data_IF_498705693763
#
_entry.id   IF_498705693763
#
_cell.length_a   1.000
_cell.length_b   1.000
_cell.length_c   1.000
_cell.angle_alpha   90.00
_cell.angle_beta   90.00
_cell.angle_gamma   90.00
#
_symmetry.space_group_name_H-M   'P 1'
#
loop_
_entity.id
_entity.type
_entity.pdbx_description
1 polymer ?
#
# COMPACT_ATOMS: atom_id res chain seq x y z
N UNK A 1 -2.49 -4.84 13.58
CA UNK A 1 -3.71 -3.79 13.80
C UNK A 1 -2.74 -2.48 13.57
N UNK A 2 -3.57 -1.55 13.06
CA UNK A 2 -3.25 -0.09 12.48
C UNK A 2 -2.76 0.67 13.97
N UNK A 3 -1.59 1.57 13.19
CA UNK A 3 -1.17 2.91 14.60
C UNK A 3 -1.06 4.23 13.69
N UNK A 4 -1.45 5.15 14.12
CA UNK A 4 -1.38 6.51 12.94
C UNK A 4 -0.53 7.67 14.04
N UNK A 5 -0.09 7.96 13.03
CA UNK A 5 0.57 9.69 13.87
C UNK A 5 0.35 10.70 13.12
N UNK A 6 0.01 11.74 13.50
CA UNK A 6 -0.33 13.23 12.80
C UNK A 6 0.41 14.23 13.64
N UNK A 7 0.57 15.01 13.02
CA UNK A 7 0.61 16.45 13.64
C UNK A 7 0.03 17.15 14.80
N UNK A 8 -0.91 17.13 14.51
CA UNK A 8 -2.30 17.71 15.67
C UNK A 8 -3.23 16.35 15.94
N UNK A 9 -3.41 16.35 17.19
CA UNK A 9 -4.43 15.84 17.82
C UNK A 9 -6.08 16.02 17.28
N UNK A 10 -6.13 17.36 17.31
CA UNK A 10 -7.61 17.88 16.90
C UNK A 10 -7.81 18.44 15.98
N UNK A 11 -6.59 19.14 14.85
CA UNK A 11 -7.02 19.23 13.34
C UNK A 11 -5.45 19.19 12.97
N UNK A 12 -5.43 18.17 12.34
CA UNK A 12 -4.28 17.22 12.11
C UNK A 12 -4.38 17.70 10.82
N UNK A 13 -3.06 18.38 9.59
CA UNK A 13 -3.08 18.43 8.58
C UNK A 13 -2.59 17.15 8.06
N UNK A 14 -1.65 16.37 8.69
CA UNK A 14 -0.83 15.44 7.72
C UNK A 14 -0.56 14.27 8.66
N UNK A 15 -0.85 12.79 8.29
CA UNK A 15 -0.53 12.01 8.83
C UNK A 15 -0.29 10.73 8.05
N UNK A 16 0.29 10.17 8.93
CA UNK A 16 0.81 8.87 8.75
C UNK A 16 0.43 7.49 9.17
N UNK A 17 -0.61 6.47 8.45
CA UNK A 17 -0.95 5.28 9.15
C UNK A 17 -0.35 4.27 8.64
N UNK A 18 0.12 3.38 9.62
CA UNK A 18 1.02 2.23 9.26
C UNK A 18 -0.05 0.98 9.57
N UNK A 19 -0.22 0.19 8.51
CA UNK A 19 -0.98 -1.15 9.17
C UNK A 19 -0.08 -2.53 8.40
N UNK A 20 -0.25 -3.43 9.34
CA UNK A 20 0.67 -4.73 8.19
C UNK A 20 2.20 -3.95 8.06
N UNK A 21 2.14 -4.11 6.81
CA UNK A 21 3.57 -3.89 6.36
C UNK A 21 3.46 -2.66 5.83
N UNK A 22 2.17 -2.13 5.57
CA UNK A 22 1.87 -0.29 4.59
C UNK A 22 1.98 0.45 5.56
N UNK A 23 2.34 1.73 4.76
CA UNK A 23 2.66 3.29 5.30
C UNK A 23 1.77 4.06 4.87
N UNK A 24 0.79 4.71 4.72
CA UNK A 24 0.07 5.72 4.23
C UNK A 24 0.25 6.77 4.64
N UNK A 25 0.40 7.89 3.48
CA UNK A 25 1.14 9.20 4.28
C UNK A 25 -0.21 9.79 3.48
N UNK A 26 -0.78 10.98 4.13
CA UNK A 26 -2.29 11.61 3.61
C UNK A 26 -1.80 13.41 4.62
N UNK A 27 -2.94 14.05 3.42
CA UNK A 27 -3.15 15.29 3.87
C UNK A 27 -1.86 16.24 3.42
N UNK A 28 -1.40 17.48 4.10
CA UNK A 28 -0.54 18.44 3.49
C UNK A 28 0.68 17.94 3.45
N UNK A 29 1.45 17.36 2.54
CA UNK A 29 2.95 16.98 2.53
C UNK A 29 4.12 18.01 2.16
N UNK A 30 3.97 19.55 2.25
CA UNK A 30 4.82 20.48 2.29
C UNK A 30 4.90 20.93 3.73
N UNK A 31 4.75 20.03 4.78
CA UNK A 31 4.92 20.60 6.14
C UNK A 31 6.20 19.80 6.24
N UNK A 32 6.40 21.08 7.77
CA UNK A 32 7.80 20.37 8.14
C UNK A 32 7.55 18.92 9.03
N UNK A 33 6.56 19.13 9.51
CA UNK A 33 5.70 18.06 10.21
C UNK A 33 5.27 16.66 9.15
N UNK A 34 5.26 16.90 7.77
CA UNK A 34 5.26 15.81 7.03
C UNK A 34 6.53 14.92 6.48
N UNK A 35 7.84 15.85 6.49
CA UNK A 35 9.24 15.82 6.61
C UNK A 35 9.30 14.65 8.27
N UNK A 36 9.00 14.96 9.01
CA UNK A 36 9.45 14.22 10.09
C UNK A 36 8.26 13.11 10.14
N UNK A 37 7.14 13.19 9.58
CA UNK A 37 6.77 11.75 9.62
C UNK A 37 7.53 10.81 8.76
N UNK A 38 7.98 11.18 7.58
CA UNK A 38 8.54 10.07 6.69
C UNK A 38 9.87 10.13 6.88
N UNK A 39 10.88 10.58 8.01
CA UNK A 39 12.03 10.18 8.05
C UNK A 39 12.21 9.07 9.14
N UNK A 40 10.67 9.72 10.30
CA UNK A 40 10.95 8.71 11.09
C UNK A 40 10.27 7.26 10.90
N UNK A 41 9.85 7.18 9.84
CA UNK A 41 9.12 6.00 9.96
C UNK A 41 9.24 4.49 10.60
N UNK A 42 11.06 4.40 10.49
CA UNK A 42 11.37 2.78 10.63
C UNK A 42 11.98 3.01 11.97
N UNK A 43 12.16 4.39 13.01
CA UNK A 43 12.07 5.04 14.12
C UNK A 43 11.11 4.60 15.16
N UNK A 44 9.82 5.48 14.30
CA UNK A 44 8.43 4.51 15.31
C UNK A 44 8.25 3.73 15.16
N UNK A 45 8.27 2.74 13.92
CA UNK A 45 7.55 1.76 13.85
C UNK A 45 8.52 0.90 14.36
N UNK A 46 9.80 0.93 14.43
CA UNK A 46 10.55 -0.58 14.69
C UNK A 46 10.49 -1.33 13.48
N UNK A 47 10.02 -0.90 12.59
CA UNK A 47 10.58 -1.87 11.63
C UNK A 47 11.31 -2.10 10.16
N UNK A 48 11.74 -3.19 9.71
CA UNK A 48 12.79 -3.09 9.01
C UNK A 48 12.49 -2.97 7.37
N UNK A 49 11.21 -2.98 7.17
CA UNK A 49 10.54 -3.09 5.92
C UNK A 49 9.22 -2.28 5.87
N UNK A 50 8.34 -1.51 4.81
CA UNK A 50 7.36 -0.78 4.73
C UNK A 50 7.19 -0.66 3.09
N UNK A 51 6.13 -0.83 2.86
CA UNK A 51 5.56 -0.53 1.84
C UNK A 51 4.30 0.90 1.57
N UNK A 52 5.22 1.87 1.32
CA UNK A 52 4.97 3.52 1.32
C UNK A 52 4.19 3.99 0.39
N UNK A 53 2.87 3.84 0.77
CA UNK A 53 1.76 4.27 0.06
C UNK A 53 1.39 5.99 -0.46
N UNK A 54 1.88 7.11 -1.16
CA UNK A 54 1.64 8.19 -0.91
C UNK A 54 0.42 8.72 -1.36
N UNK A 55 -0.18 9.61 -0.91
CA UNK A 55 -1.58 9.91 -1.53
C UNK A 55 -1.56 10.93 -2.56
N UNK A 56 -0.14 11.73 -2.75
CA UNK A 56 -0.05 12.48 -4.38
C UNK A 56 1.32 12.50 -4.36
N UNK A 57 1.46 13.31 -5.49
CA UNK A 57 2.69 13.90 -5.93
C UNK A 57 3.62 14.25 -4.77
N UNK A 58 3.34 15.32 -4.47
CA UNK A 58 3.97 15.97 -2.99
C UNK A 58 4.48 14.81 -1.78
N UNK A 59 3.66 14.29 -1.83
CA UNK A 59 4.84 12.97 -0.90
C UNK A 59 5.08 11.73 -1.29
N UNK A 60 5.10 11.82 -2.68
CA UNK A 60 6.02 10.47 -3.44
C UNK A 60 7.18 11.65 -3.72
N UNK A 61 7.61 12.93 -3.96
CA UNK A 61 8.39 13.57 -4.18
C UNK A 61 9.88 13.58 -2.78
N UNK A 62 8.54 13.62 -1.81
CA UNK A 62 9.56 14.09 -0.07
C UNK A 62 9.99 12.74 0.29
N UNK A 63 9.33 11.67 -0.31
CA UNK A 63 9.78 9.84 0.28
C UNK A 63 10.97 9.93 -0.62
N UNK A 64 10.66 10.30 -2.08
CA UNK A 64 11.90 9.95 -3.16
C UNK A 64 12.95 10.42 -2.75
N UNK A 65 13.05 11.73 -2.42
CA UNK A 65 14.02 12.88 -1.59
C UNK A 65 14.97 11.85 -0.77
N UNK A 66 14.19 11.78 0.56
CA UNK A 66 14.81 11.27 1.37
C UNK A 66 15.33 9.62 1.45
N UNK A 67 14.76 8.81 1.22
CA UNK A 67 15.06 7.85 0.88
C UNK A 67 16.13 7.66 -0.85
N UNK A 68 16.62 8.14 -1.48
CA UNK A 68 17.02 8.18 -2.52
C UNK A 68 18.20 7.11 -2.63
N UNK A 69 18.18 6.31 -3.79
CA UNK A 69 18.80 4.78 -3.68
C UNK A 69 18.53 3.64 -3.15
N UNK A 70 17.46 3.90 -1.70
CA UNK A 70 17.15 2.94 -0.80
C UNK A 70 15.41 2.98 -1.25
N UNK A 71 15.08 2.73 -1.90
CA UNK A 71 14.05 1.86 -2.24
C UNK A 71 13.82 1.35 -3.73
N UNK A 72 12.89 0.63 -4.30
CA UNK A 72 11.93 -0.18 -4.99
C UNK A 72 10.92 0.21 -5.53
N UNK A 73 10.55 0.88 -6.53
CA UNK A 73 9.37 1.82 -6.86
C UNK A 73 8.76 0.27 -7.28
N UNK A 74 7.40 0.09 -7.40
CA UNK A 74 6.72 -1.11 -7.59
C UNK A 74 5.25 -0.06 -7.85
N UNK A 75 4.29 -0.52 -8.93
CA UNK A 75 2.80 -0.10 -9.19
C UNK A 75 1.90 -1.30 -8.49
N UNK A 76 0.86 -0.66 -8.14
CA UNK A 76 -0.14 -1.85 -7.65
C UNK A 76 -0.91 -0.88 -8.69
N UNK A 77 -2.26 -2.32 -8.97
CA UNK A 77 -3.13 -2.03 -9.70
C UNK A 77 -4.59 -2.11 -8.78
N UNK A 78 -5.30 -0.79 -9.03
CA UNK A 78 -6.40 -0.81 -8.29
C UNK A 78 -7.56 -1.80 -9.52
N UNK A 79 -8.26 -3.28 -8.76
CA UNK A 79 -9.05 -3.88 -10.02
C UNK A 79 -10.30 -3.62 -9.77
N UNK A 80 -11.63 -3.55 -10.34
CA UNK A 80 -13.00 -2.89 -10.48
C UNK A 80 -13.17 -4.55 -10.62
N UNK A 81 -14.51 -4.32 -9.44
CA UNK A 81 -15.30 -5.69 -9.48
C UNK A 81 -16.20 -5.51 -11.02
N UNK A 82 -16.30 -5.96 -11.57
CA UNK A 82 -17.59 -5.60 -12.96
C UNK A 82 -17.67 -7.04 -13.23
N UNK A 83 -19.32 -7.51 -13.43
CA UNK A 83 -19.14 -8.62 -13.71
C UNK A 83 -18.96 -8.97 -15.11
N UNK A 84 -19.29 -8.08 -15.99
CA UNK A 84 -18.92 -7.94 -17.36
C UNK A 84 -17.75 -7.91 -17.74
N UNK A 85 -17.23 -7.81 -17.69
CA UNK A 85 -15.34 -7.19 -17.64
C UNK A 85 -14.51 -8.57 -17.73
N UNK A 86 -14.88 -9.44 -17.22
CA UNK A 86 -14.48 -11.12 -17.45
C UNK A 86 -14.24 -11.39 -19.05
N UNK A 87 -13.61 -11.90 -19.48
CA UNK A 87 -12.82 -12.77 -20.75
C UNK A 87 -13.45 -14.45 -19.99
N UNK A 88 -14.02 -15.17 -19.84
CA UNK A 88 -14.40 -16.36 -19.41
C UNK A 88 -13.73 -17.14 -20.16
N UNK A 89 -13.86 -16.95 -21.60
CA UNK A 89 -13.37 -18.03 -22.90
C UNK A 89 -11.89 -18.23 -22.16
N UNK A 90 -11.04 -16.57 -22.04
CA UNK A 90 -9.47 -16.92 -21.46
C UNK A 90 -9.33 -17.58 -19.88
N UNK A 91 -10.31 -17.00 -19.30
CA UNK A 91 -10.40 -17.45 -17.69
C UNK A 91 -10.40 -19.31 -17.90
N UNK A 92 -11.43 -20.25 -18.43
CA UNK A 92 -11.21 -20.93 -18.89
C UNK A 92 -9.85 -21.75 -19.18
N UNK A 93 -9.35 -21.09 -20.01
CA UNK A 93 -8.04 -21.70 -20.66
C UNK A 93 -6.97 -22.00 -19.52
N UNK A 94 -7.05 -20.71 -19.03
CA UNK A 94 -6.01 -21.19 -17.56
C UNK A 94 -6.53 -22.28 -16.65
N UNK A 95 -7.38 -21.93 -16.41
CA UNK A 95 -7.80 -23.64 -15.67
C UNK A 95 -7.79 -24.22 -16.69
N UNK A 96 -7.62 -24.65 -17.58
CA UNK A 96 -7.46 -25.93 -18.40
C UNK A 96 -5.71 -26.20 -18.33
N UNK A 97 -5.18 -25.14 -18.53
CA UNK A 97 -3.69 -25.37 -18.45
C UNK A 97 -3.29 -25.72 -17.07
N UNK A 98 -3.86 -25.69 -15.97
CA UNK A 98 -3.41 -25.95 -14.89
C UNK A 98 -2.92 -27.60 -14.63
N UNK A 99 -1.93 -27.96 -13.59
CA UNK A 99 -1.25 -28.65 -13.74
C UNK A 99 -2.83 -29.83 -12.91
N UNK A 100 -2.84 -31.18 -13.03
CA UNK A 100 -3.88 -31.88 -12.43
C UNK A 100 -4.07 -32.04 -11.04
N UNK A 101 -2.69 -32.09 -10.08
CA UNK A 101 -2.36 -32.13 -8.98
C UNK A 101 -3.29 -30.63 -8.08
N UNK A 102 -3.54 -29.58 -9.03
CA UNK A 102 -4.10 -28.56 -8.06
C UNK A 102 -5.70 -27.84 -8.43
N UNK A 103 -6.13 -27.57 -7.96
CA UNK A 103 -7.67 -27.30 -7.91
C UNK A 103 -7.83 -25.76 -7.34
N UNK A 104 -8.98 -25.34 -8.22
CA UNK A 104 -9.11 -23.72 -7.71
C UNK A 104 -10.99 -24.21 -7.17
N UNK A 105 -10.97 -23.56 -5.28
CA UNK A 105 -11.65 -23.34 -4.71
C UNK A 105 -12.40 -22.18 -4.39
N UNK A 106 -13.37 -21.88 -4.07
CA UNK A 106 -13.52 -20.76 -3.49
C UNK A 106 -13.81 -21.04 -1.91
N UNK A 107 -12.80 -19.93 -1.09
CA UNK A 107 -12.84 -19.85 0.19
C UNK A 107 -13.89 -19.49 0.91
N UNK A 108 -14.71 -20.73 1.33
CA UNK A 108 -16.13 -20.61 2.21
C UNK A 108 -16.23 -21.18 3.46
N UNK A 109 -14.97 -20.49 4.30
CA UNK A 109 -15.01 -20.94 5.66
C UNK A 109 -14.33 -22.35 6.07
N UNK A 110 -14.67 -23.43 5.14
CA UNK A 110 -14.55 -24.55 5.28
C UNK A 110 -13.73 -25.51 4.54
N UNK A 111 -12.47 -25.08 5.11
CA UNK A 111 -11.06 -25.64 4.64
C UNK A 111 -10.27 -26.70 5.35
#
# INVERSE_FOLDING_TARGET
>A
MGRAWADFIEKPTCARIVTNDFCFFAGDGSTMAARELVQNVFLDTQRNYVIMMPQDEVWRSLIETYFDGKYNKTKLYAMKKEADCFDKVLLQQFVDRMSPEFSIKQLDGHL
#
